data_IF_757709411084
#
_entry.id   IF_757709411084
#
_cell.length_a   1.000
_cell.length_b   1.000
_cell.length_c   1.000
_cell.angle_alpha   90.00
_cell.angle_beta   90.00
_cell.angle_gamma   90.00
#
_symmetry.space_group_name_H-M   'P 1'
#
loop_
_entity.id
_entity.type
_entity.pdbx_description
1 polymer ?
#
# COMPACT_ATOMS: atom_id res chain seq x y z
N UNK A 1 -10.66 8.14 18.74
CA UNK A 1 -10.36 6.60 18.43
C UNK A 1 -9.44 6.52 17.33
N UNK A 2 -8.03 6.38 17.37
CA UNK A 2 -6.82 6.83 16.89
C UNK A 2 -6.76 5.60 15.68
N UNK A 3 -6.58 5.73 13.95
CA UNK A 3 -6.16 4.98 13.22
C UNK A 3 -5.07 4.78 13.14
N UNK A 4 -4.24 3.94 13.71
CA UNK A 4 -2.49 3.90 13.55
C UNK A 4 -2.28 3.12 11.86
N UNK A 5 -2.98 2.13 11.29
CA UNK A 5 -2.34 1.15 10.62
C UNK A 5 -4.01 0.64 9.66
N UNK A 6 -3.64 1.12 8.25
CA UNK A 6 -4.55 0.68 7.70
C UNK A 6 -4.14 -0.53 6.74
N UNK A 7 -3.99 -1.71 6.53
CA UNK A 7 -4.00 -2.84 5.58
C UNK A 7 -4.78 -3.52 4.52
N UNK A 8 -4.29 -3.20 3.51
CA UNK A 8 -4.99 -3.58 1.94
C UNK A 8 -4.30 -4.66 2.12
N UNK A 9 -5.95 -5.81 1.46
CA UNK A 9 -5.59 -6.96 1.26
C UNK A 9 -6.32 -7.53 -0.22
N UNK A 10 -5.20 -7.35 -1.26
CA UNK A 10 -5.27 -7.07 -2.89
C UNK A 10 -4.38 -5.76 -3.21
N UNK A 11 -3.42 -6.44 -4.10
CA UNK A 11 -2.89 -4.95 -4.68
C UNK A 11 -3.44 -4.56 -6.09
N UNK A 12 -4.59 -5.32 -6.69
CA UNK A 12 -5.10 -5.29 -7.46
C UNK A 12 -5.55 -3.50 -7.96
N UNK A 13 -6.01 -2.94 -9.06
CA UNK A 13 -6.51 -1.80 -9.09
C UNK A 13 -6.98 -1.05 -8.24
N UNK A 14 -8.15 -1.47 -7.80
CA UNK A 14 -8.55 -0.94 -7.06
C UNK A 14 -7.99 -0.88 -5.40
N UNK A 15 -7.34 -2.39 -5.21
CA UNK A 15 -6.00 -1.62 -4.12
C UNK A 15 -5.19 -1.33 -3.42
N UNK A 16 -4.77 -0.56 -4.95
CA UNK A 16 -3.23 0.04 -5.16
C UNK A 16 -4.77 1.74 -4.74
N UNK A 17 -5.52 1.70 -5.78
CA UNK A 17 -6.36 3.26 -5.20
C UNK A 17 -6.80 3.46 -3.49
N UNK A 18 -6.81 2.47 -2.87
CA UNK A 18 -7.32 2.68 -1.41
C UNK A 18 -6.00 3.03 -0.78
N UNK A 19 -4.99 2.14 -1.15
CA UNK A 19 -3.64 2.47 -0.37
C UNK A 19 -3.52 3.62 -0.78
N UNK A 20 -3.69 4.25 -1.40
CA UNK A 20 -2.66 5.70 -2.42
C UNK A 20 -3.75 6.73 -1.44
N UNK A 21 -5.26 6.70 -1.52
CA UNK A 21 -6.02 7.58 -0.59
C UNK A 21 -5.55 7.44 0.38
N UNK A 22 -5.19 6.41 0.85
CA UNK A 22 -5.03 5.92 2.70
C UNK A 22 -3.85 6.90 3.14
N UNK A 23 -2.43 6.69 2.20
CA UNK A 23 -1.25 7.23 1.82
C UNK A 23 -1.51 8.79 2.15
N UNK A 24 -2.16 9.36 1.91
CA UNK A 24 -2.35 10.84 1.41
C UNK A 24 -3.21 11.25 2.48
N UNK A 25 -4.04 10.33 2.83
CA UNK A 25 -4.29 10.59 4.45
C UNK A 25 -3.85 10.51 5.57
N UNK A 26 -2.67 10.40 5.14
CA UNK A 26 -1.59 10.40 6.14
C UNK A 26 -1.92 8.70 7.17
N UNK A 27 -2.03 7.95 6.83
CA UNK A 27 -2.36 6.54 7.35
C UNK A 27 -1.37 6.57 6.98
N UNK A 28 -1.00 5.19 8.11
CA UNK A 28 0.12 3.78 7.25
C UNK A 28 -0.30 3.06 6.94
N UNK A 29 0.05 2.61 5.33
CA UNK A 29 -0.85 1.64 5.00
C UNK A 29 0.20 0.61 4.55
N UNK A 30 -0.16 -0.97 4.68
CA UNK A 30 0.28 -2.26 4.70
C UNK A 30 -0.55 -2.71 3.11
N UNK A 31 0.14 -3.07 2.25
CA UNK A 31 -0.36 -3.78 1.22
C UNK A 31 0.12 -5.06 0.76
N UNK A 32 -0.87 -5.91 0.64
CA UNK A 32 -0.92 -7.39 0.72
C UNK A 32 -1.32 -7.99 -0.24
N UNK A 33 -0.77 -9.39 -0.71
CA UNK A 33 -1.19 -10.15 -2.06
C UNK A 33 -0.54 -11.28 -1.94
N UNK A 34 -0.63 -12.15 -2.98
CA UNK A 34 -0.13 -13.50 -2.97
C UNK A 34 1.31 -13.34 -3.91
N UNK A 35 0.43 -12.49 -4.51
CA UNK A 35 1.41 -12.12 -6.26
C UNK A 35 2.49 -10.96 -5.67
N UNK A 36 3.93 -11.28 -5.45
CA UNK A 36 4.44 -10.35 -5.38
C UNK A 36 4.72 -9.35 -6.41
N UNK A 37 5.02 -9.88 -7.80
CA UNK A 37 4.89 -8.95 -9.22
C UNK A 37 3.65 -7.79 -8.63
N UNK A 38 2.37 -8.26 -8.37
CA UNK A 38 1.51 -7.08 -8.02
C UNK A 38 1.95 -6.07 -7.39
N UNK A 39 2.28 -6.71 -6.04
CA UNK A 39 2.66 -6.09 -4.95
C UNK A 39 3.48 -4.79 -5.65
N UNK A 40 5.02 -5.47 -6.17
CA UNK A 40 5.55 -4.45 -6.56
C UNK A 40 5.20 -3.25 -7.50
N UNK A 41 4.49 -3.49 -8.84
CA UNK A 41 3.36 -2.88 -9.47
C UNK A 41 2.70 -1.49 -8.57
N UNK A 42 2.19 -2.11 -7.96
CA UNK A 42 1.16 -1.23 -6.90
C UNK A 42 2.08 -0.33 -6.10
N UNK A 43 3.34 -0.99 -5.52
CA UNK A 43 4.52 -0.03 -5.18
C UNK A 43 4.64 0.58 -5.80
N UNK A 44 5.56 0.81 -7.10
CA UNK A 44 5.67 1.61 -8.01
C UNK A 44 4.60 2.55 -8.52
N UNK A 45 3.61 2.50 -9.12
CA UNK A 45 2.31 2.88 -9.48
C UNK A 45 1.98 4.27 -8.51
N UNK A 46 1.68 3.66 -6.88
CA UNK A 46 1.56 4.09 -5.78
C UNK A 46 2.75 5.66 -5.15
N UNK A 47 3.93 5.35 -5.52
CA UNK A 47 5.35 6.29 -5.52
C UNK A 47 5.23 6.84 -6.52
N UNK A 48 4.91 6.55 -7.29
CA UNK A 48 4.89 7.65 -8.83
C UNK A 48 4.20 8.35 -9.03
N UNK A 49 2.57 8.20 -8.21
CA UNK A 49 1.73 9.41 -7.68
C UNK A 49 1.34 9.99 -6.53
N UNK A 50 2.30 9.65 -5.37
CA UNK A 50 3.02 10.16 -4.27
C UNK A 50 3.79 10.97 -4.83
N UNK A 51 4.52 11.02 -5.76
CA UNK A 51 5.82 12.51 -5.97
C UNK A 51 5.95 13.49 -5.59
N UNK A 52 4.74 14.16 -4.59
CA UNK A 52 4.54 15.57 -4.87
C UNK A 52 4.13 16.03 -3.46
N UNK A 53 3.59 15.03 -2.21
CA UNK A 53 3.17 14.94 -1.34
C UNK A 53 3.98 14.81 0.24
N UNK A 54 4.20 12.92 0.18
CA UNK A 54 4.67 12.70 1.52
C UNK A 54 5.49 11.32 1.47
N UNK A 55 6.70 11.73 1.89
CA UNK A 55 7.43 10.70 2.38
C UNK A 55 6.59 9.78 3.30
N UNK A 56 6.91 8.41 3.02
CA UNK A 56 6.43 7.29 3.45
C UNK A 56 5.17 6.64 4.16
N UNK A 57 4.52 6.11 3.54
CA UNK A 57 3.16 5.08 4.30
C UNK A 57 3.42 4.05 3.93
N UNK A 58 3.23 3.54 2.65
CA UNK A 58 3.38 1.98 2.12
C UNK A 58 4.36 1.05 1.80
N UNK A 59 3.75 -0.12 2.90
CA UNK A 59 4.78 -1.37 3.09
C UNK A 59 4.27 -2.48 2.60
N UNK A 60 4.75 -3.38 1.75
CA UNK A 60 4.54 -4.24 1.08
C UNK A 60 4.89 -5.53 2.34
N UNK A 61 3.51 -6.22 2.31
CA UNK A 61 3.90 -7.34 2.81
C UNK A 61 3.22 -8.63 1.92
N UNK A 62 2.88 -9.96 2.20
CA UNK A 62 2.72 -10.94 1.61
C UNK A 62 1.81 -12.31 2.65
N UNK A 63 0.79 -12.04 1.92
CA UNK A 63 -0.36 -13.22 2.69
C UNK A 63 0.42 -14.58 3.09
N UNK A 64 1.37 -15.34 2.42
CA UNK A 64 1.47 -16.28 2.08
C UNK A 64 3.42 -16.25 2.11
N UNK A 65 3.95 -16.59 3.47
CA UNK A 65 5.50 -16.54 3.97
C UNK A 65 5.76 -15.99 5.10
N UNK A 66 6.65 -16.35 5.92
CA UNK A 66 6.73 -15.32 7.13
C UNK A 66 7.44 -14.03 6.61
N UNK A 67 7.12 -13.27 7.68
CA UNK A 67 7.80 -12.01 7.65
C UNK A 67 9.31 -11.76 7.39
#
# INVERSE_FOLDING_TARGET
MEIKLVTVIGSGIMGRGIAQVCAQGGYQVQLNDISREVLIKAREVIVKNLSKGDNQAVHPGRINGPC
#
